data_IF_450549073632
#
_entry.id   IF_450549073632
#
_cell.length_a   1.000
_cell.length_b   1.000
_cell.length_c   1.000
_cell.angle_alpha   90.00
_cell.angle_beta   90.00
_cell.angle_gamma   90.00
#
_symmetry.space_group_name_H-M   'P 1'
#
loop_
_entity.id
_entity.type
_entity.pdbx_description
1 polymer ?
#
# COMPACT_ATOMS: atom_id res chain seq x y z
N UNK A 1 -7.73 -1.42 27.61
CA UNK A 1 -6.34 -0.68 27.54
C UNK A 1 -6.25 0.71 26.50
N UNK A 2 -5.85 1.92 27.14
CA UNK A 2 -6.09 2.94 26.28
C UNK A 2 -5.86 2.91 24.55
N UNK A 3 -6.98 3.07 23.88
CA UNK A 3 -6.71 3.42 22.70
C UNK A 3 -5.98 5.13 22.08
N UNK A 4 -5.08 4.52 21.89
CA UNK A 4 -4.85 5.63 20.73
C UNK A 4 -4.63 5.51 19.76
N UNK A 5 -5.79 6.08 19.42
CA UNK A 5 -6.08 6.03 17.58
C UNK A 5 -6.21 7.62 17.27
N UNK A 6 -4.83 7.94 16.29
CA UNK A 6 -5.47 7.98 15.25
C UNK A 6 -5.03 7.09 13.99
N UNK A 7 -6.00 6.67 13.10
CA UNK A 7 -5.06 6.47 11.64
C UNK A 7 -4.21 7.45 11.06
N UNK A 8 -3.30 7.12 10.92
CA UNK A 8 -1.96 8.30 10.57
C UNK A 8 -2.19 8.20 9.09
N UNK A 9 -2.49 6.84 8.34
CA UNK A 9 -2.88 7.42 7.19
C UNK A 9 -3.99 8.74 6.92
N UNK A 10 -4.88 9.03 7.97
CA UNK A 10 -5.60 10.14 7.61
C UNK A 10 -4.62 11.15 7.56
N UNK A 11 -3.54 11.35 8.33
CA UNK A 11 -2.73 12.52 8.50
C UNK A 11 -1.90 12.64 7.68
N UNK A 12 -1.35 11.60 6.67
CA UNK A 12 -0.67 11.93 5.51
C UNK A 12 -1.47 12.58 4.14
N UNK A 13 -2.75 12.00 4.23
CA UNK A 13 -4.19 12.72 4.09
C UNK A 13 -4.79 14.06 4.45
N UNK A 14 -4.20 14.46 5.62
CA UNK A 14 -5.02 15.69 6.41
C UNK A 14 -3.60 16.36 6.46
N UNK A 15 -2.39 16.10 6.43
CA UNK A 15 -1.07 16.89 6.39
C UNK A 15 -1.27 18.36 5.02
N UNK A 16 -2.12 17.23 3.95
CA UNK A 16 -2.73 18.61 2.79
C UNK A 16 -3.78 19.49 3.41
N UNK A 17 -4.54 19.73 4.26
CA UNK A 17 -5.44 20.39 4.54
C UNK A 17 -5.63 21.15 5.38
N UNK A 18 -4.40 21.78 5.52
CA UNK A 18 -3.97 23.46 6.69
C UNK A 18 -2.55 23.56 6.37
N UNK A 19 -2.65 25.25 5.50
CA UNK A 19 -2.45 26.52 5.63
C UNK A 19 -2.74 27.19 4.19
N UNK A 20 -3.83 28.33 4.49
CA UNK A 20 -3.70 29.01 3.53
C UNK A 20 -2.74 30.11 4.25
N UNK A 21 -1.84 30.91 2.87
CA UNK A 21 -1.70 32.13 2.96
C UNK A 21 -0.11 31.98 1.76
N UNK A 22 -0.87 33.01 1.22
CA UNK A 22 0.41 33.80 -0.05
C UNK A 22 1.37 33.60 -0.35
N UNK A 23 1.14 33.26 -2.02
CA UNK A 23 1.70 33.68 -3.02
C UNK A 23 3.30 33.93 -3.68
N UNK A 24 4.29 32.56 -4.21
CA UNK A 24 4.84 33.52 -5.84
C UNK A 24 4.52 32.94 -6.95
N UNK A 25 4.51 33.30 -7.84
CA UNK A 25 4.51 32.79 -9.12
C UNK A 25 5.61 32.26 -9.95
N UNK A 26 5.43 31.11 -10.59
CA UNK A 26 4.75 31.06 -11.99
C UNK A 26 3.99 29.76 -12.66
N UNK A 27 3.10 29.63 -13.12
CA UNK A 27 2.10 28.44 -13.37
C UNK A 27 1.23 27.87 -11.72
N UNK A 28 0.22 28.67 -11.18
CA UNK A 28 -0.40 27.91 -10.23
C UNK A 28 -1.01 26.51 -9.97
N UNK A 29 -0.20 25.85 -9.38
CA UNK A 29 -0.39 24.00 -9.22
C UNK A 29 -2.24 24.30 -8.67
N UNK A 30 -2.98 24.14 -9.57
CA UNK A 30 -4.47 23.75 -8.75
C UNK A 30 -4.11 23.15 -7.78
N UNK A 31 -4.24 22.82 -6.85
CA UNK A 31 -5.18 21.57 -5.51
C UNK A 31 -6.36 21.29 -6.24
N UNK A 32 -6.66 20.32 -6.65
CA UNK A 32 -8.31 19.58 -6.57
C UNK A 32 -8.45 18.87 -5.50
N UNK A 33 -9.33 19.16 -4.09
CA UNK A 33 -9.48 18.58 -3.16
C UNK A 33 -10.95 17.18 -4.23
N UNK A 34 -10.39 16.24 -3.69
CA UNK A 34 -11.47 14.88 -3.82
C UNK A 34 -12.47 14.90 -3.03
N UNK A 35 -13.97 14.36 -3.04
CA UNK A 35 -14.34 14.18 -1.76
C UNK A 35 -14.02 13.54 -0.12
N UNK A 36 -12.73 12.61 -0.14
CA UNK A 36 -11.51 11.92 0.43
C UNK A 36 -10.68 12.67 0.57
N UNK A 37 -10.70 14.42 0.62
CA UNK A 37 -9.80 15.00 1.08
C UNK A 37 -8.27 14.89 0.78
N UNK A 38 -8.34 13.77 -0.30
CA UNK A 38 -7.13 13.47 -1.27
C UNK A 38 -6.63 15.15 -1.87
N UNK A 39 -5.47 14.80 -2.02
CA UNK A 39 -4.93 16.49 -2.66
C UNK A 39 -4.00 15.69 -4.20
N UNK A 40 -4.50 16.58 -4.55
CA UNK A 40 -3.96 16.07 -5.88
C UNK A 40 -3.23 17.37 -6.98
N UNK A 41 -2.06 17.44 -6.89
CA UNK A 41 -1.19 18.66 -7.61
C UNK A 41 -1.83 18.42 -9.07
N UNK A 42 -2.28 19.13 -10.02
CA UNK A 42 -2.23 19.21 -11.46
C UNK A 42 -0.65 19.12 -11.56
N UNK A 43 -0.36 18.77 -12.89
CA UNK A 43 0.29 18.66 -14.07
C UNK A 43 1.67 18.47 -13.28
N UNK A 44 1.67 17.34 -12.41
CA UNK A 44 2.33 16.36 -12.22
C UNK A 44 2.87 15.30 -13.21
N UNK A 45 3.53 14.61 -13.13
CA UNK A 45 3.90 13.49 -14.25
C UNK A 45 3.68 12.30 -13.44
N UNK A 46 2.79 11.01 -14.47
CA UNK A 46 2.38 10.19 -14.37
C UNK A 46 3.15 9.26 -12.96
N UNK A 47 2.61 9.45 -11.65
CA UNK A 47 3.43 9.06 -10.44
C UNK A 47 2.24 7.75 -10.19
N UNK A 48 3.39 7.06 -9.83
CA UNK A 48 2.79 5.59 -9.37
C UNK A 48 3.09 5.45 -8.11
N UNK A 49 2.01 5.77 -7.33
CA UNK A 49 2.04 5.37 -5.85
C UNK A 49 1.96 4.06 -6.19
N UNK A 50 2.81 3.33 -5.13
CA UNK A 50 2.18 1.90 -4.34
C UNK A 50 2.46 2.04 -2.64
N UNK A 51 1.88 1.18 -2.61
CA UNK A 51 1.74 0.60 -1.16
C UNK A 51 2.41 -0.38 -0.47
N UNK A 52 3.29 -0.50 0.48
CA UNK A 52 3.74 -1.52 1.10
C UNK A 52 2.68 -1.87 2.43
N UNK A 53 2.76 -3.13 3.61
CA UNK A 53 2.69 -2.92 4.74
C UNK A 53 3.79 -3.63 5.30
N UNK A 54 4.14 -3.22 6.75
CA UNK A 54 4.79 -3.39 7.83
C UNK A 54 4.93 -4.93 8.18
N UNK A 55 5.15 -6.07 8.31
CA UNK A 55 4.84 -6.72 8.93
C UNK A 55 6.30 -8.13 9.28
N UNK A 56 6.08 -9.42 9.96
CA UNK A 56 7.21 -10.26 9.97
C UNK A 56 6.81 -11.20 9.20
N UNK A 57 8.15 -12.11 8.37
CA UNK A 57 7.29 -13.24 7.59
C UNK A 57 8.54 -14.46 8.19
N UNK A 58 7.42 -15.65 8.47
CA UNK A 58 8.07 -16.64 9.07
C UNK A 58 8.20 -17.62 8.33
N UNK A 59 8.94 -18.42 7.40
CA UNK A 59 8.94 -19.25 6.82
C UNK A 59 9.39 -21.01 7.58
N UNK A 60 8.36 -21.67 7.51
CA UNK A 60 8.76 -23.23 8.55
C UNK A 60 8.66 -24.00 7.45
N UNK A 61 9.92 -24.63 6.97
CA UNK A 61 10.01 -25.94 6.43
C UNK A 61 9.59 -27.14 7.21
N UNK A 62 9.13 -27.98 6.69
CA UNK A 62 8.29 -29.48 6.93
C UNK A 62 8.97 -30.64 6.40
N UNK A 63 9.94 -31.20 6.56
CA UNK A 63 10.68 -32.78 5.75
C UNK A 63 9.92 -34.04 6.00
N UNK A 64 9.16 -34.42 5.29
CA UNK A 64 8.27 -35.40 5.69
C UNK A 64 9.76 -36.72 6.12
N UNK A 65 9.41 -37.70 6.81
CA UNK A 65 10.23 -38.69 6.59
C UNK A 65 10.42 -39.42 5.29
N UNK A 66 11.18 -40.02 4.77
CA UNK A 66 11.94 -40.62 3.71
C UNK A 66 10.86 -42.23 3.76
N UNK A 67 10.21 -41.94 2.31
CA UNK A 67 9.05 -42.89 1.90
C UNK A 67 10.05 -43.94 1.05
N UNK A 68 9.81 -45.25 1.51
CA UNK A 68 10.72 -46.03 0.33
C UNK A 68 9.72 -46.92 -0.35
N UNK A 69 9.95 -46.55 -1.88
CA UNK A 69 9.02 -46.77 -2.80
C UNK A 69 9.45 -47.80 -3.75
N UNK A 70 9.37 -48.91 -4.44
CA UNK A 70 10.09 -49.78 -5.25
C UNK A 70 9.27 -49.84 -6.52
N UNK A 71 9.87 -49.42 -7.47
CA UNK A 71 9.96 -48.53 -8.78
C UNK A 71 10.08 -50.06 -9.57
N UNK A 72 8.95 -49.80 -10.76
CA UNK A 72 8.75 -50.88 -11.52
C UNK A 72 10.07 -51.78 -12.01
N UNK A 73 10.85 -51.60 -12.23
CA UNK A 73 12.06 -51.56 -12.45
C UNK A 73 12.73 -52.99 -11.20
N UNK A 74 12.33 -52.74 -10.21
CA UNK A 74 12.48 -53.55 -8.97
C UNK A 74 13.26 -52.34 -8.03
N UNK A 75 13.92 -51.76 -8.31
CA UNK A 75 14.29 -50.89 -7.70
C UNK A 75 13.99 -49.79 -6.81
N UNK A 76 15.02 -49.84 -5.44
CA UNK A 76 14.35 -49.05 -4.06
C UNK A 76 14.47 -47.51 -4.48
N UNK A 77 13.75 -46.90 -3.99
CA UNK A 77 13.65 -45.31 -4.51
C UNK A 77 13.18 -44.69 -2.89
N UNK A 78 13.88 -43.71 -2.07
CA UNK A 78 13.41 -42.92 -0.95
C UNK A 78 13.33 -41.63 -2.10
N UNK A 79 12.39 -41.49 -1.29
CA UNK A 79 11.46 -40.26 -1.26
C UNK A 79 11.00 -39.22 -0.32
N UNK A 80 11.45 -38.14 -0.34
CA UNK A 80 11.10 -37.07 0.70
C UNK A 80 10.69 -35.41 0.50
N UNK A 81 8.94 -35.80 0.70
CA UNK A 81 8.40 -34.32 0.28
C UNK A 81 9.14 -33.56 1.23
N UNK A 82 8.99 -32.04 0.65
CA UNK A 82 9.11 -31.34 1.72
C UNK A 82 8.26 -30.01 1.51
N UNK A 83 7.38 -29.30 2.91
CA UNK A 83 6.58 -28.33 2.69
C UNK A 83 7.35 -27.28 3.10
N UNK A 84 6.98 -25.98 2.76
CA UNK A 84 7.30 -24.74 3.40
C UNK A 84 5.99 -23.84 3.43
N UNK A 85 5.26 -23.70 4.43
CA UNK A 85 4.55 -22.92 5.51
C UNK A 85 4.98 -21.77 5.51
N UNK A 86 4.47 -20.54 5.11
CA UNK A 86 4.49 -19.11 5.01
C UNK A 86 3.02 -18.54 6.29
N UNK A 87 3.60 -17.65 7.01
CA UNK A 87 3.10 -16.96 7.69
C UNK A 87 3.42 -15.52 7.76
N UNK A 88 2.59 -14.78 7.82
CA UNK A 88 2.27 -12.93 7.77
C UNK A 88 2.03 -12.71 9.13
N UNK A 89 2.80 -12.11 10.39
CA UNK A 89 2.12 -11.38 11.14
C UNK A 89 2.29 -9.53 10.66
N UNK A 90 1.23 -8.93 11.01
CA UNK A 90 0.81 -7.60 11.52
C UNK A 90 1.46 -6.88 12.88
N UNK A 91 1.65 -5.82 12.86
CA UNK A 91 1.54 -5.24 14.21
C UNK A 91 0.56 -5.17 15.06
N UNK A 92 -0.76 -4.91 14.84
CA UNK A 92 -2.14 -4.50 15.24
C UNK A 92 -3.05 -5.66 14.87
N UNK A 93 -2.58 -7.22 14.39
CA UNK A 93 -2.77 -8.34 14.86
C UNK A 93 -4.05 -8.73 13.37
N UNK A 94 -4.35 -9.43 13.11
CA UNK A 94 -5.05 -10.23 12.36
C UNK A 94 -6.00 -9.45 11.36
N UNK A 95 -6.56 -8.87 11.88
CA UNK A 95 -8.04 -7.47 11.08
C UNK A 95 -6.84 -6.27 10.70
N UNK A 96 -5.52 -6.06 10.37
CA UNK A 96 -4.60 -5.19 10.05
C UNK A 96 -4.13 -6.09 9.10
N UNK A 97 -3.52 -7.40 9.14
CA UNK A 97 -3.43 -8.38 7.43
C UNK A 97 -4.49 -8.52 6.59
N UNK A 98 -5.67 -8.42 7.27
CA UNK A 98 -7.00 -8.67 6.24
C UNK A 98 -7.12 -7.23 5.73
N UNK A 99 -6.92 -5.95 6.36
CA UNK A 99 -7.45 -4.89 5.89
C UNK A 99 -6.22 -4.54 4.89
N UNK A 100 -4.67 -4.75 4.96
CA UNK A 100 -3.94 -4.52 4.04
C UNK A 100 -3.44 -5.58 2.46
N UNK A 101 -4.52 -6.51 2.84
CA UNK A 101 -4.59 -7.64 1.74
C UNK A 101 -5.83 -6.93 1.11
N UNK A 102 -7.18 -6.33 1.57
CA UNK A 102 -8.17 -5.63 0.99
C UNK A 102 -7.58 -4.61 0.10
N UNK A 103 -6.85 -3.68 0.54
CA UNK A 103 -5.99 -2.63 -0.27
C UNK A 103 -5.46 -2.84 -1.16
N UNK A 104 -4.56 -4.45 -1.26
CA UNK A 104 -3.73 -5.06 -2.44
C UNK A 104 -4.37 -5.37 -3.34
N UNK A 105 -5.68 -6.48 -2.80
CA UNK A 105 -6.94 -6.25 -4.09
C UNK A 105 -7.47 -5.80 -4.79
N UNK A 106 -7.93 -4.51 -4.03
CA UNK A 106 -8.55 -3.60 -4.64
C UNK A 106 -7.47 -3.16 -5.70
N UNK A 107 -6.28 -2.66 -5.41
CA UNK A 107 -5.28 -2.06 -6.34
C UNK A 107 -5.16 -3.27 -7.66
N UNK A 108 -5.08 -4.46 -7.25
CA UNK A 108 -5.11 -5.45 -8.29
C UNK A 108 -6.36 -5.40 -9.59
N UNK A 109 -7.42 -5.08 -8.76
CA UNK A 109 -8.73 -5.03 -9.79
C UNK A 109 -8.64 -3.67 -10.49
N UNK A 110 -8.49 -2.77 -9.73
CA UNK A 110 -8.50 -0.82 -9.95
C UNK A 110 -7.02 -0.30 -9.64
N UNK A 111 -6.40 -0.28 -10.62
CA UNK A 111 -4.89 -0.15 -10.60
C UNK A 111 -5.09 1.30 -11.08
N UNK A 112 -5.66 2.07 -11.23
CA UNK A 112 -5.81 3.56 -11.44
C UNK A 112 -5.73 4.41 -10.03
N UNK A 113 -4.67 4.83 -10.09
CA UNK A 113 -4.52 5.67 -8.46
C UNK A 113 -5.45 6.70 -8.39
N UNK A 114 -6.48 7.06 -9.07
CA UNK A 114 -7.82 7.97 -8.86
C UNK A 114 -8.12 7.11 -8.35
N UNK A 115 -8.57 6.27 -8.15
CA UNK A 115 -9.65 5.11 -7.88
C UNK A 115 -9.01 4.59 -6.43
N UNK A 116 -8.06 3.70 -6.71
CA UNK A 116 -7.24 3.40 -5.26
C UNK A 116 -6.62 3.78 -4.51
N UNK A 117 -6.26 5.12 -4.45
CA UNK A 117 -5.57 6.11 -3.30
C UNK A 117 -7.02 6.47 -2.35
N UNK A 118 -7.94 7.05 -3.18
CA UNK A 118 -9.38 7.13 -2.37
C UNK A 118 -9.73 6.27 -1.74
N UNK A 119 -9.99 4.50 -2.33
CA UNK A 119 -10.04 3.49 -1.47
C UNK A 119 -9.57 3.20 -0.57
N UNK A 120 -8.00 3.51 -0.44
CA UNK A 120 -6.89 3.37 0.89
C UNK A 120 -7.64 4.47 1.72
N UNK A 121 -7.59 5.74 1.40
CA UNK A 121 -8.11 6.96 2.06
C UNK A 121 -9.13 6.59 2.91
N UNK A 122 -10.09 6.49 2.46
CA UNK A 122 -11.43 6.07 2.86
C UNK A 122 -11.68 5.09 3.73
N UNK A 123 -10.87 4.42 3.41
CA UNK A 123 -10.76 2.78 4.73
C UNK A 123 -9.81 3.34 6.00
N UNK A 124 -9.01 3.86 5.81
CA UNK A 124 -8.37 4.87 6.70
C UNK A 124 -8.29 5.55 7.50
N UNK A 125 -9.75 6.34 7.17
CA UNK A 125 -10.24 7.54 7.79
C UNK A 125 -11.86 7.75 8.27
N UNK A 126 -12.86 7.06 7.56
CA UNK A 126 -14.14 6.89 8.16
C UNK A 126 -14.53 6.19 9.10
N UNK A 127 -14.22 4.49 9.31
CA UNK A 127 -14.02 3.77 10.47
C UNK A 127 -12.95 2.84 10.59
N UNK A 128 -11.96 3.63 11.28
CA UNK A 128 -10.56 2.72 10.92
C UNK A 128 -10.64 1.35 12.42
N UNK A 129 -12.33 1.26 13.02
CA UNK A 129 -11.88 -0.27 13.77
C UNK A 129 -12.34 -1.01 13.37
N UNK A 130 -12.99 -1.32 12.06
CA UNK A 130 -13.86 -1.94 10.95
C UNK A 130 -12.89 -2.60 9.65
N UNK A 131 -11.34 -1.43 9.69
CA UNK A 131 -10.50 -1.82 9.10
C UNK A 131 -10.12 -4.12 8.99
N UNK A 132 -9.96 -4.48 7.90
CA UNK A 132 -10.10 -6.12 8.03
C UNK A 132 -11.36 -6.42 7.92
N UNK A 133 -12.63 -5.84 8.54
CA UNK A 133 -14.10 -6.51 7.75
C UNK A 133 -14.68 -6.19 6.42
N UNK A 134 -14.53 -7.53 6.06
CA UNK A 134 -14.97 -7.66 4.34
C UNK A 134 -16.60 -6.89 3.89
N UNK A 135 -17.42 -6.96 5.06
CA UNK A 135 -18.31 -5.89 4.89
C UNK A 135 -17.54 -4.60 4.72
N UNK A 136 -17.31 -3.90 5.41
CA UNK A 136 -16.64 -2.72 5.08
C UNK A 136 -16.02 -2.42 4.59
N UNK A 137 -14.99 -2.84 3.98
CA UNK A 137 -14.21 -3.00 2.54
C UNK A 137 -15.25 -2.50 1.62
N UNK A 138 -16.02 -3.67 1.06
CA UNK A 138 -17.21 -3.37 -0.03
C UNK A 138 -17.58 -2.28 -0.06
N UNK A 139 -18.30 -1.96 1.47
CA UNK A 139 -18.74 -0.48 1.19
C UNK A 139 -18.10 0.63 1.14
N UNK A 140 -16.75 0.97 1.50
CA UNK A 140 -16.18 1.35 1.21
C UNK A 140 -16.09 2.05 -0.66
N UNK A 141 -15.62 0.22 -0.99
CA UNK A 141 -15.13 -0.02 -2.24
C UNK A 141 -16.39 0.93 -3.50
N UNK A 142 -17.81 0.28 -3.03
CA UNK A 142 -18.62 0.99 -3.79
C UNK A 142 -18.81 2.69 -3.26
N UNK A 143 -18.90 3.14 -1.92
CA UNK A 143 -18.67 4.34 -2.44
C UNK A 143 -18.00 5.40 -2.83
N UNK A 144 -16.67 4.83 -3.22
CA UNK A 144 -15.51 5.05 -3.98
C UNK A 144 -15.91 5.35 -4.96
N UNK A 145 -16.45 4.19 -5.47
CA UNK A 145 -16.37 3.90 -7.47
C UNK A 145 -17.65 5.24 -7.55
N UNK A 146 -19.07 4.59 -6.52
CA UNK A 146 -20.21 5.84 -6.90
C UNK A 146 -19.27 7.05 -6.91
N UNK A 147 -18.86 7.74 -5.90
CA UNK A 147 -18.20 9.09 -5.86
C UNK A 147 -17.08 9.25 -7.36
N UNK A 148 -16.74 8.32 -8.09
CA UNK A 148 -15.72 8.72 -8.83
C UNK A 148 -15.78 8.38 -10.03
N UNK A 149 -16.98 7.25 -10.70
CA UNK A 149 -16.91 7.01 -11.91
C UNK A 149 -17.82 6.87 -12.20
N UNK A 150 -19.13 7.01 -11.17
CA UNK A 150 -20.58 7.40 -11.47
C UNK A 150 -20.93 5.84 -11.78
N UNK A 151 -20.62 4.72 -11.69
CA UNK A 151 -21.12 3.60 -11.89
C UNK A 151 -20.41 2.80 -10.26
N UNK A 152 -20.97 1.67 -9.97
CA UNK A 152 -20.38 0.34 -9.61
C UNK A 152 -19.92 -0.88 -10.98
N UNK A 153 -19.07 -1.34 -10.26
CA UNK A 153 -19.10 -2.89 -11.06
C UNK A 153 -19.01 -3.87 -10.21
N UNK A 154 -20.00 -4.15 -9.86
CA UNK A 154 -20.55 -5.22 -9.36
C UNK A 154 -19.40 -6.85 -9.43
N UNK A 155 -19.01 -6.82 -10.86
CA UNK A 155 -18.57 -8.19 -11.33
C UNK A 155 -16.75 -7.70 -10.29
N UNK A 156 -16.04 -6.82 -10.78
CA UNK A 156 -15.36 -6.24 -10.39
C UNK A 156 -15.10 -6.16 -9.01
N UNK A 157 -15.72 -6.19 -8.52
CA UNK A 157 -15.87 -5.69 -6.75
C UNK A 157 -16.10 -7.62 -6.01
N UNK A 158 -17.02 -8.64 -6.77
CA UNK A 158 -16.85 -9.67 -6.29
C UNK A 158 -15.47 -10.40 -6.10
N UNK A 159 -14.36 -9.74 -7.64
CA UNK A 159 -12.63 -10.13 -8.02
C UNK A 159 -12.14 -9.61 -6.58
N UNK A 160 -12.57 -8.71 -5.95
CA UNK A 160 -11.69 -8.30 -4.84
C UNK A 160 -12.28 -9.04 -3.57
N UNK A 161 -13.40 -9.41 -3.85
CA UNK A 161 -13.65 -9.94 -2.22
C UNK A 161 -13.23 -11.36 -2.18
N UNK A 162 -13.06 -11.74 -3.94
CA UNK A 162 -12.34 -13.54 -3.75
C UNK A 162 -10.90 -13.47 -3.48
N UNK A 163 -10.55 -12.65 -4.04
CA UNK A 163 -8.81 -12.32 -4.29
C UNK A 163 -8.43 -11.86 -2.41
N UNK A 164 -9.15 -11.15 -1.83
CA UNK A 164 -9.05 -11.17 -0.40
C UNK A 164 -9.36 -12.02 0.65
N UNK A 165 -9.82 -13.38 0.33
CA UNK A 165 -10.13 -14.36 0.90
C UNK A 165 -9.32 -15.64 0.58
N UNK A 166 -8.53 -15.28 -0.51
CA UNK A 166 -8.05 -16.44 -1.37
C UNK A 166 -6.54 -16.37 -1.27
N UNK A 167 -5.94 -17.70 -1.74
CA UNK A 167 -4.32 -17.54 -1.77
C UNK A 167 -3.24 -16.55 -2.67
N UNK A 168 -3.91 -15.82 -3.34
CA UNK A 168 -3.84 -14.57 -4.72
C UNK A 168 -3.76 -13.55 -3.87
N UNK A 169 -4.65 -13.10 -2.59
CA UNK A 169 -4.07 -12.14 -1.75
C UNK A 169 -3.03 -12.95 -0.40
N UNK A 170 -3.09 -13.64 0.07
CA UNK A 170 -2.03 -13.82 0.71
C UNK A 170 -0.57 -13.77 0.21
N UNK A 171 -0.90 -14.30 -0.96
CA UNK A 171 0.32 -13.66 -1.64
C UNK A 171 0.92 -12.82 -2.14
N UNK A 172 0.30 -11.93 -1.89
CA UNK A 172 0.32 -10.13 -2.55
C UNK A 172 0.32 -9.76 -0.93
N UNK A 173 -0.20 -10.17 0.35
CA UNK A 173 0.50 -9.59 1.73
C UNK A 173 1.76 -9.82 1.56
N UNK A 174 2.30 -11.02 1.41
CA UNK A 174 3.92 -11.82 1.60
C UNK A 174 4.38 -10.87 0.73
N UNK A 175 4.25 -10.22 -0.67
CA UNK A 175 5.11 -9.63 -1.34
C UNK A 175 5.36 -7.99 -0.74
N UNK A 176 4.29 -7.84 -0.39
CA UNK A 176 4.13 -6.48 0.16
C UNK A 176 5.02 -6.03 1.20
N UNK A 177 4.54 -7.21 2.42
CA UNK A 177 5.30 -7.26 3.89
C UNK A 177 6.90 -7.35 3.34
N UNK A 178 7.77 -8.81 2.46
CA UNK A 178 9.03 -8.55 2.10
C UNK A 178 9.37 -7.18 1.10
N UNK A 179 8.83 -6.38 0.78
CA UNK A 179 9.41 -5.52 -0.29
C UNK A 179 9.50 -4.68 1.26
N UNK A 180 8.47 -3.85 2.53
CA UNK A 180 9.38 -3.45 3.36
C UNK A 180 10.69 -3.90 3.68
N UNK A 181 10.69 -5.32 4.66
CA UNK A 181 11.69 -6.01 4.90
C UNK A 181 13.12 -5.31 4.42
N UNK A 182 13.00 -5.65 2.45
CA UNK A 182 13.78 -5.69 2.02
C UNK A 182 14.63 -4.04 1.76
N UNK A 183 13.96 -3.19 1.72
CA UNK A 183 13.97 -1.53 2.02
C UNK A 183 14.44 -1.08 3.48
N UNK A 184 14.40 -2.02 4.80
CA UNK A 184 14.57 -1.82 6.10
C UNK A 184 13.83 -0.99 6.50
N UNK A 185 12.46 -0.71 6.29
CA UNK A 185 11.08 0.10 6.71
C UNK A 185 10.86 -0.77 8.28
N UNK A 186 11.36 -0.19 9.69
CA UNK A 186 10.80 -0.43 10.39
C UNK A 186 9.53 0.03 11.38
N UNK A 187 9.47 1.54 10.31
CA UNK A 187 8.62 2.13 10.89
C UNK A 187 7.19 2.64 9.76
N UNK A 188 6.30 2.89 10.42
CA UNK A 188 5.15 2.80 9.51
C UNK A 188 4.98 4.45 9.05
N UNK A 189 4.07 4.37 8.09
CA UNK A 189 4.12 5.93 7.03
C UNK A 189 5.36 6.67 6.76
N UNK A 190 6.83 5.99 6.33
CA UNK A 190 7.95 5.96 5.80
C UNK A 190 7.52 6.05 4.30
N UNK A 191 7.86 7.68 3.93
CA UNK A 191 7.50 8.38 2.53
C UNK A 191 9.26 8.04 1.84
N UNK A 192 8.69 7.24 0.65
CA UNK A 192 10.10 6.98 -0.56
C UNK A 192 9.48 7.90 -1.63
N UNK A 193 10.57 9.00 -2.05
CA UNK A 193 10.79 9.92 -3.63
C UNK A 193 11.70 9.02 -4.01
N UNK A 194 11.75 8.51 -4.97
CA UNK A 194 13.01 8.30 -6.42
C UNK A 194 13.70 7.43 -5.28
N UNK A 195 13.09 5.94 -4.90
CA UNK A 195 13.57 5.23 -4.25
C UNK A 195 14.62 5.43 -3.22
N UNK A 196 14.33 6.79 -2.68
CA UNK A 196 14.73 7.34 -1.29
C UNK A 196 13.89 7.83 0.13
N UNK A 197 14.68 7.18 0.92
CA UNK A 197 13.35 7.74 1.92
C UNK A 197 13.56 9.43 2.05
N UNK A 198 12.20 9.86 1.79
CA UNK A 198 11.97 11.28 2.02
C UNK A 198 11.28 11.79 3.56
N UNK A 199 10.60 10.66 4.35
CA UNK A 199 10.41 11.57 5.51
C UNK A 199 9.74 10.41 6.22
N UNK A 200 9.29 10.53 7.54
CA UNK A 200 9.02 9.60 8.46
C UNK A 200 8.12 10.00 9.39
N UNK A 201 6.93 10.15 9.38
CA UNK A 201 5.82 9.97 10.42
C UNK A 201 6.09 9.20 11.65
N UNK A 202 6.43 9.48 12.90
CA UNK A 202 6.10 8.16 14.12
C UNK A 202 5.41 8.87 15.07
N UNK A 203 4.50 8.60 16.03
CA UNK A 203 3.76 8.93 16.59
C UNK A 203 2.50 10.37 16.19
N UNK A 204 2.74 10.26 14.83
CA UNK A 204 2.17 11.81 14.39
C UNK A 204 3.32 13.29 14.15
N UNK A 205 4.50 12.71 14.53
CA UNK A 205 5.48 13.74 14.08
C UNK A 205 6.49 13.50 13.00
N UNK A 206 6.10 14.23 12.34
CA UNK A 206 7.38 14.13 10.93
C UNK A 206 8.88 14.65 11.46
N UNK A 207 9.37 12.89 10.88
CA UNK A 207 10.65 12.81 11.35
C UNK A 207 11.61 12.92 9.99
N UNK A 208 13.14 12.91 10.37
CA UNK A 208 13.57 12.44 8.89
C UNK A 208 13.60 13.62 7.62
N UNK A 209 13.24 14.79 8.00
CA UNK A 209 12.71 15.33 6.56
C UNK A 209 13.24 16.50 5.97
N UNK A 210 14.42 16.07 5.21
CA UNK A 210 15.37 16.99 5.23
C UNK A 210 15.27 18.19 4.27
N UNK A 211 14.32 17.67 3.79
CA UNK A 211 13.56 19.04 2.72
C UNK A 211 12.23 19.84 3.29
N UNK A 212 11.52 19.13 4.39
CA UNK A 212 10.79 19.86 4.85
C UNK A 212 9.61 18.71 4.66
N UNK A 213 8.25 18.91 5.77
CA UNK A 213 7.32 17.90 5.85
C UNK A 213 6.15 18.52 5.39
N UNK A 214 5.98 19.90 4.96
CA UNK A 214 4.88 20.36 4.86
C UNK A 214 4.27 19.98 3.32
N UNK A 215 3.39 20.17 2.76
CA UNK A 215 2.67 19.58 1.57
C UNK A 215 3.54 20.28 0.23
N UNK A 216 3.79 21.34 0.43
CA UNK A 216 4.39 22.24 -0.53
C UNK A 216 5.67 21.63 -0.89
N UNK A 217 6.73 21.10 0.43
CA UNK A 217 7.73 20.40 0.46
C UNK A 217 7.43 19.29 -0.64
N UNK A 218 6.54 18.28 -0.08
CA UNK A 218 6.26 16.79 -0.62
C UNK A 218 6.28 16.98 -2.21
N UNK A 219 5.32 18.31 -2.50
CA UNK A 219 5.06 18.17 -3.73
C UNK A 219 6.21 19.31 -4.94
N UNK A 220 7.09 19.76 -4.04
CA UNK A 220 8.59 19.97 -4.73
C UNK A 220 9.20 18.70 -4.56
N UNK A 221 9.89 18.06 -3.89
CA UNK A 221 10.29 16.33 -3.87
C UNK A 221 9.90 15.62 -5.34
N UNK A 222 8.76 15.75 -5.13
CA UNK A 222 7.72 14.98 -6.04
C UNK A 222 8.36 15.23 -7.54
N UNK A 223 8.05 16.66 -8.00
CA UNK A 223 8.52 17.49 -9.31
C UNK A 223 10.19 17.57 -9.29
N UNK A 224 10.98 17.84 -8.49
CA UNK A 224 12.79 17.49 -8.83
C UNK A 224 12.34 15.77 -9.32
N UNK A 225 12.12 15.11 -7.92
CA UNK A 225 12.22 13.28 -9.13
C UNK A 225 11.45 12.95 -10.55
N UNK A 226 10.08 13.58 -10.94
CA UNK A 226 9.86 13.83 -11.94
C UNK A 226 10.46 14.36 -13.03
N UNK A 227 11.49 15.24 -12.37
CA UNK A 227 12.22 16.23 -13.35
C UNK A 227 13.60 15.47 -14.01
N UNK A 228 14.21 14.59 -12.69
CA UNK A 228 15.49 13.96 -13.05
C UNK A 228 14.85 12.53 -14.10
N UNK A 229 13.57 11.88 -13.93
CA UNK A 229 13.26 11.10 -13.98
C UNK A 229 12.78 11.41 -16.23
N UNK A 230 12.17 12.95 -15.78
CA UNK A 230 12.30 13.27 -17.65
C UNK A 230 14.01 13.51 -18.52
N UNK A 231 14.83 14.27 -17.30
CA UNK A 231 16.41 14.06 -18.04
C UNK A 231 16.87 12.66 -18.15
N UNK A 232 16.21 11.56 -16.87
CA UNK A 232 16.73 10.11 -17.63
C UNK A 232 15.64 9.53 -18.41
N UNK A 233 15.15 9.99 -19.18
CA UNK A 233 14.61 9.54 -20.30
C UNK A 233 15.07 8.83 -21.36
N UNK A 234 16.32 8.71 -21.21
CA UNK A 234 17.66 8.15 -22.21
C UNK A 234 17.73 6.98 -22.00
N UNK A 235 17.10 6.46 -19.78
CA UNK A 235 17.31 5.02 -19.74
C UNK A 235 16.39 4.88 -18.18
N UNK A 236 14.64 4.49 -18.56
CA UNK A 236 14.05 3.15 -17.99
C UNK A 236 13.65 3.39 -16.13
N UNK A 237 12.07 3.24 -16.16
CA UNK A 237 11.68 2.51 -15.13
C UNK A 237 11.49 3.20 -13.50
N UNK A 238 10.04 3.35 -13.19
CA UNK A 238 9.65 4.38 -12.45
C UNK A 238 8.37 4.00 -10.89
N UNK A 239 9.22 4.05 -9.76
CA UNK A 239 8.40 3.88 -8.48
C UNK A 239 8.01 2.74 -7.90
N UNK A 240 8.08 2.94 -6.39
CA UNK A 240 7.43 2.21 -5.38
C UNK A 240 7.55 3.07 -3.86
N UNK A 241 5.95 3.19 -3.36
CA UNK A 241 5.69 2.98 -2.30
C UNK A 241 5.44 1.87 -1.03
N UNK A 242 6.01 2.56 0.06
CA UNK A 242 5.69 1.46 1.16
C UNK A 242 5.44 1.49 2.43
N UNK A 243 4.07 0.69 3.39
CA UNK A 243 3.62 1.18 4.39
C UNK A 243 3.92 0.56 5.42
#
# INVERSE_FOLDING_TARGET
MKYSTPSLLATLLLALSSSNNIAVANTPLTIKKSPVDVIQAENLPAIHPSLSFIGSIERITTKSAPVLDIEESGSLISTSASTTATKVTCKHGPLECAGNTQQLCFKKFFPDHEVWVPFVAAMNSWEPRRIGEPKYAREVAERVLSDIKNYISVPLLDRVDDCAKSQEGFDLLVESVQNTIDHGVSTSCTVFIDDKKRCVVDGGIWRECPEGSSVEDFVRSIKDAASRLTINFVNSRLFRLVL
#
